data_IF_363072332083
#
_entry.id   IF_363072332083
#
_cell.length_a   1.000
_cell.length_b   1.000
_cell.length_c   1.000
_cell.angle_alpha   90.00
_cell.angle_beta   90.00
_cell.angle_gamma   90.00
#
_symmetry.space_group_name_H-M   'P 1'
#
loop_
_entity.id
_entity.type
_entity.pdbx_description
1 polymer ?
#
# COMPACT_ATOMS: atom_id res chain seq x y z
N UNK A 1 -47.34 -25.74 -28.91
CA UNK A 1 -45.95 -25.48 -28.08
C UNK A 1 -46.65 -25.86 -26.69
N UNK A 2 -48.20 -25.05 -26.41
CA UNK A 2 -48.23 -24.99 -24.94
C UNK A 2 -49.36 -26.52 -24.42
N UNK A 3 -49.61 -27.54 -25.03
CA UNK A 3 -49.71 -28.98 -24.49
C UNK A 3 -48.70 -29.85 -24.59
N UNK A 4 -47.93 -29.64 -25.28
CA UNK A 4 -46.27 -30.53 -24.78
C UNK A 4 -45.71 -30.29 -23.75
N UNK A 5 -46.35 -29.05 -23.19
CA UNK A 5 -45.40 -28.30 -21.84
C UNK A 5 -46.09 -29.47 -20.16
N UNK A 6 -47.50 -29.58 -20.41
CA UNK A 6 -48.31 -30.09 -19.66
C UNK A 6 -48.06 -31.51 -19.53
N UNK A 7 -47.50 -32.07 -20.31
CA UNK A 7 -47.46 -33.67 -20.51
C UNK A 7 -46.41 -34.20 -18.87
N UNK A 8 -46.19 -35.21 -18.61
CA UNK A 8 -45.20 -35.68 -17.65
C UNK A 8 -43.84 -35.65 -18.43
N UNK A 9 -43.53 -35.95 -19.88
CA UNK A 9 -42.40 -36.17 -20.27
C UNK A 9 -41.96 -34.33 -20.47
N UNK A 10 -42.44 -33.35 -20.96
CA UNK A 10 -42.77 -31.95 -21.28
C UNK A 10 -41.95 -31.73 -19.92
N UNK A 11 -42.92 -31.62 -18.78
CA UNK A 11 -42.28 -31.21 -17.53
C UNK A 11 -40.57 -31.61 -16.88
N UNK A 12 -40.27 -33.24 -17.52
CA UNK A 12 -39.20 -33.36 -17.02
C UNK A 12 -37.69 -32.58 -17.99
N UNK A 13 -38.27 -32.71 -19.03
CA UNK A 13 -37.44 -31.71 -20.12
C UNK A 13 -37.36 -30.07 -19.28
N UNK A 14 -38.28 -29.74 -18.59
CA UNK A 14 -38.45 -28.28 -18.21
C UNK A 14 -37.59 -28.37 -17.15
N UNK A 15 -37.66 -29.26 -16.17
CA UNK A 15 -37.25 -29.23 -14.99
C UNK A 15 -35.82 -29.42 -14.76
N UNK A 16 -35.18 -30.04 -16.27
CA UNK A 16 -33.88 -30.69 -16.29
C UNK A 16 -33.17 -29.26 -16.95
N UNK A 17 -33.96 -28.37 -17.58
CA UNK A 17 -33.13 -27.54 -18.63
C UNK A 17 -32.97 -26.25 -17.34
N UNK A 18 -33.93 -26.45 -16.60
CA UNK A 18 -34.15 -25.19 -15.43
C UNK A 18 -32.87 -25.50 -14.33
N UNK A 19 -32.53 -27.10 -14.17
CA UNK A 19 -31.59 -27.37 -13.19
C UNK A 19 -30.14 -26.98 -13.59
N UNK A 20 -29.93 -27.87 -15.03
CA UNK A 20 -28.72 -27.37 -15.71
C UNK A 20 -28.37 -25.76 -16.20
N UNK A 21 -29.64 -25.09 -16.04
CA UNK A 21 -29.65 -23.58 -16.18
C UNK A 21 -28.99 -22.87 -15.07
N UNK A 22 -29.50 -23.70 -13.87
CA UNK A 22 -29.18 -22.87 -12.40
C UNK A 22 -27.65 -23.53 -12.06
N UNK A 23 -27.30 -24.95 -12.79
CA UNK A 23 -25.45 -25.08 -12.21
C UNK A 23 -25.19 -24.26 -13.30
N UNK A 24 -24.88 -23.85 -14.42
CA UNK A 24 -24.72 -23.34 -14.99
C UNK A 24 -24.26 -21.43 -14.83
N UNK A 25 -25.49 -21.18 -14.25
CA UNK A 25 -25.18 -19.63 -13.51
C UNK A 25 -24.58 -19.67 -12.65
N UNK A 26 -24.73 -20.81 -11.76
CA UNK A 26 -23.75 -20.97 -10.17
C UNK A 26 -22.35 -20.99 -10.93
N UNK A 27 -22.00 -21.76 -11.83
CA UNK A 27 -20.29 -21.92 -11.88
C UNK A 27 -20.10 -20.48 -12.79
N UNK A 28 -20.93 -19.96 -13.35
CA UNK A 28 -20.26 -18.35 -14.18
C UNK A 28 -20.05 -17.32 -13.37
N UNK A 29 -21.04 -17.34 -11.91
CA UNK A 29 -21.39 -16.94 -11.30
C UNK A 29 -20.14 -16.30 -10.27
N UNK A 30 -19.80 -17.83 -9.86
CA UNK A 30 -18.55 -18.04 -9.05
C UNK A 30 -17.30 -17.99 -9.90
N UNK A 31 -17.42 -18.47 -11.07
CA UNK A 31 -15.98 -18.17 -12.19
C UNK A 31 -15.49 -16.74 -11.96
N UNK A 32 -17.09 -15.86 -12.44
CA UNK A 32 -16.88 -14.15 -12.32
C UNK A 32 -16.63 -13.53 -11.11
N UNK A 33 -16.56 -13.99 -9.98
CA UNK A 33 -16.53 -13.57 -8.71
C UNK A 33 -15.51 -13.32 -7.97
N UNK A 34 -15.12 -14.62 -8.10
CA UNK A 34 -13.59 -15.14 -8.01
C UNK A 34 -12.46 -15.21 -8.81
N UNK A 35 -12.90 -14.44 -10.32
CA UNK A 35 -11.73 -13.72 -10.86
C UNK A 35 -11.81 -12.66 -10.88
N UNK A 36 -12.36 -11.40 -10.69
CA UNK A 36 -12.71 -10.08 -9.58
C UNK A 36 -11.72 -10.03 -8.60
N UNK A 37 -12.25 -11.19 -7.95
CA UNK A 37 -11.34 -11.20 -6.24
C UNK A 37 -10.08 -11.44 -6.39
N UNK A 38 -9.55 -12.44 -7.24
CA UNK A 38 -8.45 -13.20 -7.65
C UNK A 38 -7.40 -11.74 -8.57
N UNK A 39 -7.81 -10.88 -8.91
CA UNK A 39 -7.07 -10.10 -10.20
C UNK A 39 -7.16 -8.65 -8.72
N UNK A 40 -8.28 -8.22 -7.98
CA UNK A 40 -8.17 -7.76 -6.60
C UNK A 40 -6.67 -7.71 -6.01
N UNK A 41 -7.06 -9.00 -5.22
CA UNK A 41 -5.80 -9.51 -4.36
C UNK A 41 -4.35 -9.72 -5.25
N UNK A 42 -4.11 -9.50 -6.81
CA UNK A 42 -2.94 -9.46 -7.52
C UNK A 42 -2.29 -7.83 -7.64
N UNK A 43 -3.92 -7.41 -7.78
CA UNK A 43 -3.61 -5.82 -8.02
C UNK A 43 -2.82 -5.11 -6.34
N UNK A 44 -3.41 -5.75 -5.41
CA UNK A 44 -2.59 -5.08 -3.84
C UNK A 44 -1.72 -5.78 -3.64
N UNK A 45 -1.29 -6.71 -4.51
CA UNK A 45 0.70 -7.28 -4.02
C UNK A 45 1.24 -7.13 -5.17
N UNK A 46 1.29 -6.67 -6.30
CA UNK A 46 1.72 -6.68 -7.39
C UNK A 46 2.20 -4.89 -7.92
N UNK A 47 1.16 -4.44 -7.25
CA UNK A 47 0.48 -2.87 -8.10
C UNK A 47 0.28 -2.01 -7.04
N UNK A 48 -0.33 -2.21 -6.40
CA UNK A 48 -0.63 -0.69 -5.17
C UNK A 48 0.20 -0.66 -3.81
N UNK A 49 0.24 -1.91 -3.17
CA UNK A 49 1.24 -1.85 -2.14
C UNK A 49 2.70 -1.06 -3.07
N UNK A 50 3.38 -2.27 -3.94
CA UNK A 50 4.10 -1.17 -4.44
C UNK A 50 4.90 -0.20 -4.66
N UNK A 51 3.56 0.29 -5.40
CA UNK A 51 2.82 1.76 -5.62
C UNK A 51 3.20 2.52 -4.52
N UNK A 52 2.61 2.31 -3.48
CA UNK A 52 2.48 3.42 -2.15
C UNK A 52 4.00 3.03 -1.51
N UNK A 53 4.24 1.91 -1.71
CA UNK A 53 5.87 2.22 -0.57
C UNK A 53 7.11 3.04 -1.83
N UNK A 54 6.67 2.55 -3.01
CA UNK A 54 7.49 3.58 -3.82
C UNK A 54 7.57 4.91 -3.90
N UNK A 55 6.09 5.77 -3.81
CA UNK A 55 5.73 6.94 -3.16
C UNK A 55 6.49 7.84 -2.24
N UNK A 56 5.93 7.06 -0.97
CA UNK A 56 6.76 7.26 0.21
C UNK A 56 8.63 6.94 -0.12
N UNK A 57 9.39 6.12 -0.90
CA UNK A 57 10.34 6.72 -1.24
C UNK A 57 10.86 7.36 -2.23
N UNK A 58 9.89 8.12 -3.02
CA UNK A 58 9.88 9.25 -3.69
C UNK A 58 10.16 10.35 -2.35
N UNK A 59 9.34 10.54 -1.64
CA UNK A 59 9.50 11.70 -0.57
C UNK A 59 10.74 12.01 0.02
N UNK A 60 10.47 10.11 0.88
CA UNK A 60 12.37 10.44 0.97
C UNK A 60 13.15 10.64 0.63
N UNK A 61 13.45 9.78 -0.87
CA UNK A 61 14.84 10.85 -1.63
C UNK A 61 14.94 11.89 -1.89
N UNK A 62 13.37 12.66 -2.34
CA UNK A 62 13.69 14.28 -1.96
C UNK A 62 13.81 14.80 -0.92
N UNK A 63 13.62 14.41 0.03
CA UNK A 63 13.82 15.54 1.67
C UNK A 63 15.34 14.90 1.93
N UNK A 64 15.93 13.69 1.56
CA UNK A 64 17.18 13.16 2.11
C UNK A 64 17.86 14.01 1.00
N UNK A 65 17.86 14.39 -0.04
CA UNK A 65 18.24 15.10 -1.20
C UNK A 65 18.47 16.49 -0.59
N UNK A 66 17.60 16.78 -0.07
CA UNK A 66 17.64 18.53 0.22
C UNK A 66 18.00 18.57 1.60
N UNK A 67 18.30 17.79 2.37
CA UNK A 67 18.73 17.10 4.04
C UNK A 67 20.82 17.54 3.68
N UNK A 68 20.84 16.89 2.42
CA UNK A 68 22.77 16.53 1.97
C UNK A 68 22.87 17.91 1.16
N UNK A 69 22.27 18.49 0.51
CA UNK A 69 22.12 19.72 -0.03
C UNK A 69 22.58 20.93 0.98
N UNK A 70 21.65 20.99 2.04
CA UNK A 70 21.35 22.18 2.93
C UNK A 70 22.81 21.63 3.92
N UNK A 71 23.03 20.11 4.61
CA UNK A 71 24.12 20.52 5.32
C UNK A 71 25.66 20.51 3.84
N UNK A 72 25.75 20.05 2.94
CA UNK A 72 26.76 20.44 2.14
C UNK A 72 27.35 21.77 1.92
N UNK A 73 26.30 22.73 2.05
CA UNK A 73 26.08 24.13 1.87
C UNK A 73 26.82 24.61 3.00
N UNK A 74 25.75 24.03 4.51
CA UNK A 74 26.16 24.76 5.74
C UNK A 74 27.70 24.30 5.99
N UNK A 75 28.50 23.42 5.37
CA UNK A 75 29.65 22.84 5.86
C UNK A 75 30.74 24.11 5.09
N UNK A 76 30.14 24.93 4.44
CA UNK A 76 31.26 25.85 3.68
C UNK A 76 32.00 25.32 3.07
N UNK A 77 32.93 26.09 2.21
CA UNK A 77 33.54 26.18 0.98
C UNK A 77 34.20 24.93 0.07
N UNK A 78 34.87 23.48 0.29
CA UNK A 78 34.32 22.44 -0.09
C UNK A 78 33.38 21.28 0.37
N UNK A 79 32.65 21.21 -0.52
CA UNK A 79 31.29 20.34 0.22
C UNK A 79 32.21 18.72 0.48
N UNK A 80 31.72 18.06 1.81
CA UNK A 80 32.38 16.78 1.77
C UNK A 80 31.83 15.49 0.68
N UNK A 81 33.00 14.79 -0.36
CA UNK A 81 32.28 13.97 -1.11
C UNK A 81 31.23 13.51 -0.40
N UNK A 82 31.61 12.83 0.65
CA UNK A 82 30.29 11.74 1.38
C UNK A 82 28.92 12.26 0.98
N UNK A 83 28.67 13.98 1.44
CA UNK A 83 27.58 14.72 1.24
C UNK A 83 27.15 14.74 -0.54
N UNK A 84 27.98 15.20 -0.89
CA UNK A 84 27.95 15.21 -2.31
C UNK A 84 27.07 13.68 -2.94
N UNK A 85 28.12 12.73 -2.74
CA UNK A 85 27.33 11.17 -3.34
C UNK A 85 25.93 10.89 -3.03
N UNK A 86 25.68 10.97 -1.67
CA UNK A 86 24.37 10.60 -1.21
C UNK A 86 23.26 11.95 -1.74
N UNK A 87 23.76 13.06 -2.02
CA UNK A 87 22.75 14.05 -2.94
C UNK A 87 22.61 13.41 -4.22
N UNK A 88 23.45 12.74 -4.97
CA UNK A 88 23.40 12.80 -6.15
C UNK A 88 22.67 10.84 -6.51
N UNK A 89 22.89 10.29 -5.02
CA UNK A 89 22.37 9.03 -4.97
C UNK A 89 20.54 8.98 -4.60
N UNK A 90 20.47 9.96 -3.97
CA UNK A 90 18.81 10.31 -3.40
C UNK A 90 18.08 11.04 -5.19
N UNK A 91 18.84 11.87 -5.74
CA UNK A 91 18.12 12.80 -6.91
C UNK A 91 18.17 11.37 -8.22
N UNK A 92 19.17 10.71 -8.14
CA UNK A 92 18.79 9.27 -9.30
C UNK A 92 17.79 8.42 -8.28
N UNK A 93 17.88 8.08 -7.37
CA UNK A 93 16.53 7.22 -6.46
C UNK A 93 15.28 8.14 -6.82
N UNK A 94 14.88 9.23 -6.58
CA UNK A 94 13.58 9.73 -6.88
C UNK A 94 13.31 9.79 -8.16
N UNK A 95 14.47 9.96 -9.14
CA UNK A 95 14.64 10.48 -10.58
C UNK A 95 13.48 8.83 -11.01
N UNK A 96 14.01 7.81 -10.32
CA UNK A 96 13.87 6.14 -10.76
C UNK A 96 12.54 5.90 -10.25
N UNK A 97 12.49 6.30 -8.86
CA UNK A 97 11.05 6.09 -8.48
C UNK A 97 9.59 7.04 -9.06
N UNK A 98 10.19 7.87 -9.60
CA UNK A 98 9.25 8.46 -10.32
C UNK A 98 8.53 7.93 -11.63
N UNK A 99 9.95 7.34 -12.64
CA UNK A 99 10.11 6.92 -13.93
C UNK A 99 8.78 5.72 -13.60
N UNK A 100 9.25 5.01 -12.17
CA UNK A 100 8.60 3.63 -12.16
C UNK A 100 6.72 3.72 -11.65
N UNK A 101 6.55 5.37 -11.04
CA UNK A 101 5.15 5.85 -10.68
C UNK A 101 4.65 6.36 -11.77
N UNK A 102 5.15 7.05 -13.21
CA UNK A 102 4.83 6.80 -14.55
C UNK A 102 4.24 6.35 -14.97
N UNK A 103 5.32 4.84 -14.84
CA UNK A 103 4.82 3.95 -15.84
C UNK A 103 4.02 2.84 -15.47
N UNK A 104 3.05 3.05 -14.16
CA UNK A 104 2.27 2.23 -13.52
C UNK A 104 1.15 3.22 -13.13
N UNK A 105 1.09 4.70 -13.31
CA UNK A 105 0.08 5.70 -13.69
C UNK A 105 -0.96 5.46 -14.28
N UNK A 106 -2.22 5.55 -14.11
CA UNK A 106 -3.72 5.30 -14.69
C UNK A 106 -3.50 6.94 -15.79
N UNK A 107 -3.59 6.50 -17.30
CA UNK A 107 -3.83 7.86 -18.38
C UNK A 107 -4.80 8.70 -17.75
N UNK A 108 -4.94 9.80 -17.41
CA UNK A 108 -6.03 11.35 -16.84
C UNK A 108 -5.92 11.22 -15.34
N UNK A 109 -5.11 10.29 -14.74
CA UNK A 109 -5.33 10.14 -13.18
C UNK A 109 -4.80 11.52 -12.85
N UNK A 110 -5.05 11.38 -11.36
CA UNK A 110 -4.23 12.51 -10.40
C UNK A 110 -3.05 12.40 -10.32
N UNK A 111 -2.81 10.86 -10.00
CA UNK A 111 -1.27 10.34 -10.07
C UNK A 111 -0.41 11.04 -10.77
N UNK A 112 -0.85 10.58 -12.58
CA UNK A 112 -0.38 11.18 -13.49
C UNK A 112 0.58 12.63 -13.54
N UNK A 113 -0.56 13.02 -13.12
CA UNK A 113 -0.62 14.63 -13.21
C UNK A 113 0.56 15.22 -12.03
N UNK A 114 0.30 14.74 -10.96
CA UNK A 114 1.35 14.51 -10.12
C UNK A 114 3.18 14.45 -9.98
N UNK A 115 2.94 12.89 -10.62
CA UNK A 115 4.20 12.63 -11.37
C UNK A 115 4.95 13.57 -12.44
N UNK A 116 3.94 13.70 -12.97
CA UNK A 116 4.55 15.09 -14.61
C UNK A 116 4.70 16.43 -13.58
N UNK A 117 4.04 16.45 -12.59
CA UNK A 117 4.73 17.78 -12.11
C UNK A 117 6.04 17.40 -11.54
N UNK A 118 6.03 16.44 -10.87
CA UNK A 118 7.26 16.14 -10.01
C UNK A 118 8.68 15.93 -10.70
N UNK A 119 8.25 15.17 -12.07
CA UNK A 119 9.28 15.33 -13.20
C UNK A 119 9.75 16.80 -13.43
N UNK A 120 8.83 17.69 -13.80
CA UNK A 120 9.34 19.08 -14.08
C UNK A 120 9.99 19.78 -13.11
N UNK A 121 9.80 19.59 -11.57
CA UNK A 121 10.31 20.45 -10.56
C UNK A 121 11.74 19.76 -10.46
N UNK A 122 11.97 18.36 -10.63
CA UNK A 122 13.50 17.69 -9.72
C UNK A 122 14.47 18.45 -10.79
N UNK A 123 14.19 18.64 -12.51
CA UNK A 123 16.04 19.29 -12.77
C UNK A 123 15.81 20.94 -12.54
N UNK A 124 14.77 21.58 -12.27
CA UNK A 124 14.79 22.84 -11.67
C UNK A 124 15.55 23.07 -10.44
N UNK A 125 15.16 22.57 -9.48
CA UNK A 125 15.72 21.94 -7.97
C UNK A 125 17.17 21.73 -8.32
N UNK A 126 18.01 20.65 -8.84
CA UNK A 126 18.98 20.44 -9.17
C UNK A 126 19.38 21.18 -9.31
N UNK A 127 19.04 22.36 -10.80
CA UNK A 127 19.94 23.52 -11.29
C UNK A 127 19.74 24.45 -10.55
N UNK A 128 19.44 24.35 -9.06
CA UNK A 128 19.20 25.96 -8.11
C UNK A 128 20.18 25.12 -7.14
N UNK A 129 20.22 23.93 -6.79
CA UNK A 129 21.42 23.69 -6.09
C UNK A 129 22.87 23.37 -6.54
N UNK A 130 22.91 23.29 -7.39
CA UNK A 130 24.18 23.57 -8.46
C UNK A 130 25.13 25.14 -8.27
N UNK A 131 23.42 26.13 -8.74
CA UNK A 131 24.22 27.22 -8.65
C UNK A 131 24.87 27.88 -7.09
N UNK A 132 23.81 27.06 -6.33
CA UNK A 132 24.06 27.71 -5.15
C UNK A 132 25.57 27.26 -4.32
N UNK A 133 25.79 25.64 -4.98
CA UNK A 133 27.20 25.20 -4.59
C UNK A 133 28.08 25.55 -5.11
N UNK A 134 28.14 26.30 -6.61
CA UNK A 134 29.38 26.99 -7.25
C UNK A 134 29.47 28.62 -6.65
N UNK A 135 28.44 28.94 -6.15
CA UNK A 135 28.26 30.49 -5.59
C UNK A 135 28.76 29.88 -3.94
N UNK A 136 28.75 29.44 -3.55
CA UNK A 136 29.18 28.87 -1.96
C UNK A 136 30.69 28.56 -1.93
N UNK A 137 31.38 28.10 -2.94
CA UNK A 137 32.46 27.33 -3.07
C UNK A 137 33.05 29.02 -3.90
N UNK A 138 32.88 29.63 -4.14
CA UNK A 138 33.56 31.17 -4.39
C UNK A 138 33.35 32.32 -3.02
N UNK A 139 32.82 32.15 -2.43
CA UNK A 139 32.28 32.49 -1.24
C UNK A 139 31.68 33.87 -1.48
N UNK A 140 30.28 33.60 -2.17
CA UNK A 140 29.57 34.80 -2.65
C UNK A 140 28.15 34.79 -2.05
N UNK A 141 28.03 35.57 -1.26
CA UNK A 141 26.07 35.60 -0.64
C UNK A 141 25.46 35.37 -1.35
N UNK A 142 25.06 35.48 -2.71
CA UNK A 142 24.23 35.16 -3.05
C UNK A 142 23.91 33.15 -3.34
N UNK A 143 24.68 32.20 -3.09
CA UNK A 143 24.82 30.99 -3.10
C UNK A 143 23.77 30.33 -1.74
N UNK A 144 23.62 31.11 -0.73
CA UNK A 144 22.62 31.35 0.08
C UNK A 144 21.21 31.68 -0.45
N UNK A 145 21.11 32.47 -1.11
CA UNK A 145 19.62 32.89 -1.67
C UNK A 145 19.42 31.84 -2.38
N UNK A 146 20.45 31.20 -3.79
CA UNK A 146 19.90 30.40 -4.40
C UNK A 146 19.31 28.61 -3.69
N UNK A 147 20.21 28.39 -2.44
CA UNK A 147 19.98 27.24 -1.85
C UNK A 147 18.71 27.99 -0.89
N UNK A 148 18.00 28.72 -0.79
CA UNK A 148 16.74 28.95 0.23
C UNK A 148 15.87 28.89 -0.90
N UNK A 149 16.07 29.38 -2.18
CA UNK A 149 15.59 29.14 -3.32
C UNK A 149 14.94 27.62 -3.91
N UNK A 150 15.78 26.95 -3.51
CA UNK A 150 15.60 25.18 -3.64
C UNK A 150 14.92 24.78 -2.99
N UNK A 151 15.56 25.26 -1.99
CA UNK A 151 14.43 24.59 -0.52
C UNK A 151 13.09 24.80 0.17
N UNK A 152 13.29 26.22 -0.76
CA UNK A 152 11.20 26.55 -0.65
C UNK A 152 10.48 25.95 -1.70
N UNK A 153 10.84 25.57 -3.12
CA UNK A 153 11.06 24.91 -3.74
C UNK A 153 10.50 23.35 -3.28
N UNK A 154 11.50 23.02 -2.97
CA UNK A 154 11.18 21.29 -2.11
C UNK A 154 10.26 21.34 -1.37
N UNK A 155 10.43 22.37 -0.24
CA UNK A 155 9.38 22.03 1.35
C UNK A 155 7.83 22.78 0.64
N UNK A 156 7.65 23.68 -0.56
CA UNK A 156 6.75 24.26 -0.92
C UNK A 156 5.36 23.37 -2.00
N UNK A 157 6.87 22.82 -2.73
CA UNK A 157 6.03 22.38 -4.43
C UNK A 157 6.36 20.56 -4.17
N UNK A 158 7.51 20.16 -4.30
CA UNK A 158 7.64 18.53 -4.45
C UNK A 158 7.50 18.08 -2.98
N UNK A 159 7.87 18.25 -2.15
CA UNK A 159 7.24 17.48 -0.96
C UNK A 159 5.94 17.40 -0.50
N UNK A 160 5.16 18.23 -0.58
CA UNK A 160 3.69 18.09 -0.58
C UNK A 160 3.09 17.64 -1.91
N UNK A 161 3.76 17.64 -3.14
CA UNK A 161 3.17 16.86 -4.07
C UNK A 161 3.80 15.23 -3.77
N UNK A 162 4.62 14.55 -3.91
CA UNK A 162 5.39 13.46 -3.18
C UNK A 162 4.49 13.04 -2.01
N UNK A 163 4.13 13.84 -1.49
CA UNK A 163 2.99 13.20 0.22
C UNK A 163 1.65 13.12 -0.42
N UNK A 164 0.95 14.47 -1.37
CA UNK A 164 0.31 13.85 -2.38
C UNK A 164 -0.26 12.45 -2.71
N UNK A 165 0.87 12.13 -3.56
CA UNK A 165 1.07 10.94 -4.29
C UNK A 165 1.07 9.81 -3.69
N UNK A 166 1.86 10.00 -2.27
CA UNK A 166 1.83 8.53 -1.32
C UNK A 166 0.64 8.35 -0.74
N UNK A 167 -0.39 9.62 -0.50
CA UNK A 167 -1.60 9.64 0.16
C UNK A 167 -2.71 9.03 -1.12
N UNK A 168 -3.07 9.47 -2.01
CA UNK A 168 -3.65 8.86 -3.29
C UNK A 168 -3.30 7.27 -3.19
N UNK A 169 -2.25 6.66 -3.93
CA UNK A 169 -1.63 5.25 -3.81
C UNK A 169 -1.86 4.20 -2.36
N UNK A 170 -2.26 5.03 -1.24
CA UNK A 170 -2.58 4.10 -0.54
C UNK A 170 -4.52 4.45 -0.37
N UNK A 171 -4.56 5.11 -0.70
CA UNK A 171 -6.38 4.90 -0.64
C UNK A 171 -6.43 4.17 -2.36
N UNK A 172 -5.92 4.47 -2.53
CA UNK A 172 -6.24 2.90 -4.13
C UNK A 172 -5.85 1.69 -3.61
N UNK A 173 -4.54 1.35 -2.61
CA UNK A 173 -4.54 0.48 -1.92
C UNK A 173 -5.79 -0.19 -1.23
N UNK A 174 -6.49 0.48 -0.13
CA UNK A 174 -7.04 0.36 0.59
C UNK A 174 -8.42 0.20 -0.71
N UNK A 175 -8.78 0.62 -1.36
CA UNK A 175 -10.12 0.47 -2.30
C UNK A 175 -9.79 -0.70 -2.80
N UNK A 176 -8.65 -1.30 -3.46
CA UNK A 176 -8.03 -2.31 -3.95
C UNK A 176 -8.70 -3.83 -3.03
N UNK A 177 -7.82 -3.79 -1.33
CA UNK A 177 -8.62 -4.60 -0.39
C UNK A 177 -10.24 -4.78 -0.40
N UNK A 178 -10.72 -3.38 -0.64
CA UNK A 178 -12.74 -3.05 -0.79
C UNK A 178 -12.69 -4.05 -1.57
N UNK A 179 -12.41 -4.45 -2.79
CA UNK A 179 -12.80 -5.31 -3.57
C UNK A 179 -12.25 -6.72 -3.36
N UNK A 180 -11.27 -6.88 -3.13
CA UNK A 180 -10.57 -8.22 -2.75
C UNK A 180 -11.64 -9.15 -1.48
N UNK A 181 -11.92 -8.37 -0.47
CA UNK A 181 -12.11 -8.80 0.81
C UNK A 181 -13.82 -9.47 1.13
N UNK A 182 -14.56 -8.85 0.65
CA UNK A 182 -15.90 -9.40 0.39
C UNK A 182 -16.35 -11.01 -0.04
N UNK A 183 -16.97 -11.74 0.60
CA UNK A 183 -17.82 -12.73 -0.02
C UNK A 183 -18.76 -12.78 -1.33
N UNK A 184 -18.59 -14.12 -1.90
CA UNK A 184 -19.13 -13.61 -3.44
C UNK A 184 -20.68 -14.15 -3.41
N UNK A 185 -21.61 -13.11 -2.47
CA UNK A 185 -22.78 -13.44 -2.13
C UNK A 185 -23.55 -13.71 -3.48
N UNK A 186 -23.36 -13.06 -4.47
CA UNK A 186 -24.60 -13.83 -5.76
C UNK A 186 -24.33 -15.34 -5.92
N UNK A 187 -22.75 -15.56 -6.12
CA UNK A 187 -22.76 -16.91 -6.40
C UNK A 187 -22.88 -18.21 -5.15
N UNK A 188 -22.77 -17.53 -3.90
CA UNK A 188 -23.02 -18.27 -2.89
C UNK A 188 -24.40 -18.36 -2.65
N UNK A 189 -25.44 -17.28 -2.98
CA UNK A 189 -26.85 -17.65 -3.42
C UNK A 189 -27.45 -18.56 -4.58
N UNK A 190 -26.87 -18.59 -5.71
CA UNK A 190 -26.85 -19.48 -6.43
C UNK A 190 -26.69 -20.60 -6.29
N UNK A 191 -25.67 -21.05 -5.53
CA UNK A 191 -24.99 -22.52 -5.31
C UNK A 191 -26.18 -22.94 -4.32
N UNK A 192 -26.59 -22.48 -3.28
CA UNK A 192 -27.55 -22.88 -2.58
C UNK A 192 -29.04 -22.83 -3.25
N UNK A 193 -29.13 -22.33 -3.73
CA UNK A 193 -30.52 -21.95 -4.94
C UNK A 193 -30.47 -23.45 -5.74
N UNK A 194 -29.33 -23.35 -6.68
CA UNK A 194 -28.83 -24.55 -7.02
C UNK A 194 -29.38 -25.76 -6.37
N UNK A 195 -28.61 -26.14 -5.22
CA UNK A 195 -28.92 -27.41 -4.13
C UNK A 195 -30.15 -27.32 -3.57
N UNK A 196 -31.31 -26.52 -3.82
CA UNK A 196 -32.36 -26.56 -3.33
C UNK A 196 -33.12 -27.06 -4.46
N UNK A 197 -33.02 -26.38 -5.46
CA UNK A 197 -33.33 -27.17 -6.63
C UNK A 197 -33.63 -28.42 -7.33
N UNK A 198 -32.05 -29.22 -7.24
CA UNK A 198 -31.61 -30.25 -7.19
C UNK A 198 -31.60 -31.34 -5.88
N UNK A 199 -32.04 -30.84 -4.78
CA UNK A 199 -32.94 -31.66 -3.73
C UNK A 199 -34.42 -32.01 -4.58
N UNK A 200 -35.08 -30.94 -4.29
CA UNK A 200 -36.68 -30.58 -4.60
C UNK A 200 -37.20 -31.70 -5.97
N UNK A 201 -35.92 -31.58 -7.02
CA UNK A 201 -36.43 -32.49 -7.93
C UNK A 201 -36.16 -34.39 -7.84
N UNK A 202 -34.80 -34.37 -6.69
CA UNK A 202 -34.81 -35.85 -6.52
C UNK A 202 -36.25 -36.22 -5.43
N UNK A 203 -36.37 -35.56 -4.64
CA UNK A 203 -37.54 -35.51 -3.48
C UNK A 203 -39.16 -35.67 -4.43
N UNK A 204 -39.07 -35.31 -5.68
CA UNK A 204 -40.01 -35.00 -6.49
C UNK A 204 -39.71 -36.59 -6.82
N UNK A 205 -38.80 -36.96 -7.47
CA UNK A 205 -38.52 -38.05 -8.21
C UNK A 205 -38.87 -39.10 -7.02
N UNK A 206 -38.68 -39.00 -5.81
CA UNK A 206 -39.09 -39.90 -5.01
C UNK A 206 -40.36 -40.05 -4.65
N UNK A 207 -40.99 -39.24 -4.22
CA UNK A 207 -42.45 -39.80 -4.45
C UNK A 207 -43.49 -39.71 -5.23
N UNK A 208 -43.01 -39.70 -6.39
CA UNK A 208 -44.21 -40.00 -7.76
C UNK A 208 -43.11 -41.53 -8.02
N UNK A 209 -41.87 -41.78 -7.97
CA UNK A 209 -41.81 -43.14 -8.35
C UNK A 209 -40.81 -44.13 -7.65
N UNK A 210 -41.46 -43.97 -6.23
CA UNK A 210 -41.13 -45.12 -5.25
C UNK A 210 -39.46 -45.32 -4.90
N UNK A 211 -38.66 -44.79 -6.42
CA UNK A 211 -37.32 -45.45 -6.56
C UNK A 211 -36.14 -44.40 -5.87
N UNK A 212 -35.24 -44.77 -4.98
CA UNK A 212 -34.70 -44.01 -3.80
C UNK A 212 -33.63 -42.81 -4.48
N UNK A 213 -32.87 -42.79 -5.29
CA UNK A 213 -32.03 -42.11 -5.74
C UNK A 213 -31.70 -41.49 -7.43
N UNK A 214 -31.81 -40.66 -8.14
CA UNK A 214 -31.42 -40.77 -9.94
C UNK A 214 -29.88 -40.35 -9.47
N UNK A 215 -28.90 -41.41 -9.94
CA UNK A 215 -27.49 -40.98 -9.71
C UNK A 215 -27.35 -40.11 -10.49
N UNK A 216 -27.88 -39.02 -11.95
CA UNK A 216 -27.33 -38.12 -12.20
C UNK A 216 -27.49 -37.06 -11.88
N UNK A 217 -28.47 -36.96 -10.75
CA UNK A 217 -28.90 -35.48 -9.95
C UNK A 217 -28.17 -36.40 -8.62
N UNK A 218 -27.35 -36.73 -8.02
CA UNK A 218 -26.63 -36.82 -7.06
C UNK A 218 -25.87 -36.90 -7.38
N UNK A 219 -24.99 -36.91 -8.50
CA UNK A 219 -23.56 -36.58 -9.69
C UNK A 219 -23.30 -34.64 -9.04
N UNK A 220 -24.52 -34.23 -9.81
CA UNK A 220 -24.95 -33.03 -9.81
C UNK A 220 -25.18 -32.32 -8.46
N UNK A 221 -25.74 -32.86 -7.58
CA UNK A 221 -25.67 -32.38 -6.46
C UNK A 221 -23.89 -32.66 -5.60
N UNK A 222 -23.58 -33.76 -6.19
CA UNK A 222 -22.28 -33.78 -5.03
C UNK A 222 -21.70 -33.01 -6.07
N UNK A 223 -21.28 -32.47 -6.95
CA UNK A 223 -20.61 -31.40 -7.57
C UNK A 223 -20.73 -30.13 -6.84
N UNK A 224 -22.32 -29.79 -7.28
CA UNK A 224 -22.62 -28.32 -6.95
C UNK A 224 -22.20 -28.02 -5.09
N UNK A 225 -22.18 -29.18 -4.41
CA UNK A 225 -21.73 -29.00 -2.88
C UNK A 225 -20.18 -28.92 -2.38
N UNK A 226 -19.65 -30.07 -3.73
CA UNK A 226 -17.96 -29.59 -3.39
C UNK A 226 -17.65 -28.25 -3.96
N UNK A 227 -18.16 -27.96 -4.99
CA UNK A 227 -17.89 -26.56 -5.65
C UNK A 227 -17.91 -25.28 -4.52
N UNK A 228 -19.32 -25.25 -3.88
CA UNK A 228 -19.38 -24.35 -2.83
C UNK A 228 -18.97 -24.56 -1.43
N UNK A 229 -18.25 -25.90 -1.33
CA UNK A 229 -17.76 -25.68 -0.34
C UNK A 229 -16.18 -25.60 -0.58
N UNK A 230 -15.68 -25.98 -1.45
CA UNK A 230 -14.42 -25.27 -2.16
C UNK A 230 -15.16 -23.55 -2.18
N UNK A 231 -15.91 -22.85 -3.05
CA UNK A 231 -15.67 -21.57 -3.06
C UNK A 231 -15.76 -20.66 -1.30
N UNK A 232 -16.26 -21.67 -0.91
CA UNK A 232 -16.88 -20.80 0.46
C UNK A 232 -15.23 -21.06 1.67
N UNK A 233 -14.94 -22.23 1.82
CA UNK A 233 -13.41 -22.43 2.23
C UNK A 233 -12.24 -21.55 2.04
N UNK A 234 -11.78 -21.76 0.15
CA UNK A 234 -11.26 -20.66 -0.42
C UNK A 234 -11.14 -19.45 -0.02
N UNK A 235 -12.54 -18.65 -0.12
CA UNK A 235 -12.50 -17.70 -0.42
C UNK A 235 -12.51 -17.27 1.57
N UNK A 236 -12.69 -18.01 2.44
CA UNK A 236 -12.25 -17.64 3.84
C UNK A 236 -11.22 -17.95 4.09
N UNK A 237 -10.30 -18.46 3.84
CA UNK A 237 -9.13 -18.77 3.97
C UNK A 237 -8.66 -17.47 3.22
N UNK A 238 -8.65 -16.90 2.02
CA UNK A 238 -8.06 -15.72 1.26
C UNK A 238 -8.81 -14.46 2.21
N UNK A 239 -10.05 -14.67 2.55
CA UNK A 239 -10.13 -13.24 3.06
C UNK A 239 -9.07 -13.06 4.44
N UNK A 240 -9.32 -13.98 5.12
CA UNK A 240 -8.08 -14.15 6.41
C UNK A 240 -6.90 -13.79 6.16
N UNK A 241 -6.18 -13.93 5.06
CA UNK A 241 -5.05 -13.88 4.44
C UNK A 241 -4.87 -12.38 4.71
N UNK A 242 -5.60 -11.78 3.79
CA UNK A 242 -6.10 -10.65 3.13
C UNK A 242 -6.45 -9.54 4.09
N UNK A 243 -7.11 -10.11 5.15
CA UNK A 243 -7.19 -9.18 6.09
C UNK A 243 -6.35 -9.12 7.53
N UNK A 244 -5.48 -10.21 7.44
CA UNK A 244 -4.02 -10.39 8.38
C UNK A 244 -2.88 -9.25 7.66
N UNK A 245 -3.19 -9.83 6.50
CA UNK A 245 -1.83 -8.74 6.06
C UNK A 245 -2.55 -7.04 5.91
N UNK A 246 -3.75 -6.89 5.67
CA UNK A 246 -3.67 -5.13 6.05
C UNK A 246 -3.44 -4.90 7.75
N UNK A 247 -4.10 -5.52 8.55
CA UNK A 247 -4.07 -5.41 9.76
C UNK A 247 -2.43 -4.93 10.33
N UNK A 248 -2.13 -6.47 10.00
CA UNK A 248 -0.75 -6.82 10.42
C UNK A 248 0.93 -5.80 9.46
N UNK A 249 0.37 -6.13 8.00
CA UNK A 249 1.41 -5.34 7.00
C UNK A 249 1.07 -4.00 7.09
N UNK A 250 0.06 -3.58 6.19
CA UNK A 250 -0.37 -2.17 5.53
C UNK A 250 -0.60 -1.46 6.98
N UNK A 251 -1.07 -1.71 7.78
CA UNK A 251 -1.63 -0.44 8.67
C UNK A 251 -0.06 -0.23 9.44
N UNK A 252 0.80 -1.34 9.80
CA UNK A 252 2.00 -0.93 10.35
C UNK A 252 3.26 -0.26 9.22
N UNK A 253 3.11 -0.41 7.80
CA UNK A 253 3.91 0.02 7.10
C UNK A 253 3.51 1.84 6.95
N UNK A 254 1.85 1.78 6.86
CA UNK A 254 1.62 3.21 6.63
C UNK A 254 2.42 4.25 7.93
N UNK A 255 2.06 3.81 9.23
CA UNK A 255 2.21 4.14 10.09
C UNK A 255 3.97 4.47 10.45
N UNK A 256 4.87 3.54 9.93
CA UNK A 256 6.05 3.91 9.65
C UNK A 256 6.62 4.37 8.43
N UNK A 257 6.15 4.86 7.40
CA UNK A 257 6.15 5.47 6.36
C UNK A 257 5.75 7.46 6.77
N UNK A 258 4.75 7.27 7.42
CA UNK A 258 4.33 8.77 8.22
C UNK A 258 5.21 8.82 8.85
N UNK A 259 5.69 8.07 10.15
CA UNK A 259 7.09 8.36 10.87
C UNK A 259 8.18 8.85 10.19
N UNK A 260 8.38 8.05 9.51
CA UNK A 260 9.77 8.79 8.67
C UNK A 260 9.62 9.61 7.71
N UNK A 261 8.40 9.92 7.47
CA UNK A 261 7.92 11.28 6.71
C UNK A 261 8.29 12.70 7.35
N UNK A 262 7.54 12.36 8.69
CA UNK A 262 7.79 13.17 10.03
C UNK A 262 9.44 13.59 10.23
N UNK A 263 10.21 12.14 10.74
CA UNK A 263 11.67 12.84 10.56
C UNK A 263 12.20 13.40 9.39
N UNK A 264 11.89 12.81 8.66
CA UNK A 264 12.49 13.84 7.22
C UNK A 264 11.91 15.64 7.48
N UNK A 265 10.84 15.97 7.65
CA UNK A 265 10.48 16.86 8.10
C UNK A 265 11.24 17.63 9.11
N UNK A 266 11.21 17.18 9.83
CA UNK A 266 12.26 17.25 11.26
C UNK A 266 13.47 17.90 10.89
N UNK A 267 14.14 16.75 10.26
CA UNK A 267 15.74 16.96 9.90
C UNK A 267 15.57 18.46 8.55
N UNK A 268 14.60 18.37 7.97
CA UNK A 268 15.20 19.46 6.83
C UNK A 268 14.75 20.68 8.07
N UNK A 269 13.59 20.67 9.10
CA UNK A 269 13.46 22.13 9.41
C UNK A 269 14.60 22.52 10.64
N UNK A 270 15.60 21.45 10.95
CA UNK A 270 16.76 21.85 11.85
C UNK A 270 17.22 22.20 11.29
N UNK A 271 17.83 21.71 9.75
CA UNK A 271 18.60 22.23 8.69
C UNK A 271 18.13 23.94 8.13
N UNK A 272 17.43 24.00 8.34
CA UNK A 272 16.74 25.14 7.56
C UNK A 272 16.65 26.16 8.98
N UNK A 273 16.51 26.12 9.75
CA UNK A 273 16.84 26.84 11.23
C UNK A 273 18.23 27.41 11.18
N UNK A 274 19.49 26.27 10.79
CA UNK A 274 20.84 27.38 10.45
C UNK A 274 21.22 28.21 9.29
N UNK A 275 20.42 27.69 8.26
CA UNK A 275 20.37 28.08 6.86
C UNK A 275 19.76 29.87 7.30
N UNK A 276 18.74 29.55 8.07
CA UNK A 276 17.44 31.16 7.84
C UNK A 276 18.41 32.11 8.94
N UNK A 277 18.99 31.41 9.57
CA UNK A 277 19.84 32.25 11.04
C UNK A 277 18.56 32.91 11.68
N UNK A 278 17.40 32.32 11.81
CA UNK A 278 16.63 33.77 13.05
C UNK A 278 15.44 34.41 11.83
N UNK A 279 16.00 34.03 10.10
CA UNK A 279 15.55 35.22 9.42
C UNK A 279 13.60 34.97 9.65
N UNK A 280 13.40 34.22 9.54
CA UNK A 280 12.17 33.31 9.48
C UNK A 280 11.47 33.51 10.90
N UNK A 281 10.48 34.23 10.91
CA UNK A 281 9.76 33.88 12.19
C UNK A 281 8.21 33.78 12.47
N UNK A 282 7.65 32.83 13.39
CA UNK A 282 5.99 33.04 13.47
C UNK A 282 5.42 33.22 14.88
N UNK A 283 4.69 33.57 14.49
CA UNK A 283 3.68 34.25 16.39
C UNK A 283 2.97 32.98 17.23
N UNK A 284 3.39 32.75 17.90
CA UNK A 284 2.39 31.37 18.50
C UNK A 284 2.23 31.99 19.73
N UNK A 285 0.55 32.06 19.96
CA UNK A 285 0.34 32.82 21.63
C UNK A 285 0.92 33.89 21.93
N UNK A 286 0.92 34.97 21.09
CA UNK A 286 1.58 36.24 21.30
C UNK A 286 3.16 36.18 21.45
N UNK A 287 3.94 35.11 21.37
CA UNK A 287 5.42 35.09 21.72
C UNK A 287 5.89 34.54 19.97
N UNK A 288 7.25 35.08 19.61
CA UNK A 288 7.63 35.05 18.48
C UNK A 288 8.64 33.57 18.54
N UNK A 289 8.88 33.25 17.45
CA UNK A 289 9.90 31.76 17.41
C UNK A 289 10.25 31.64 16.19
N UNK A 290 11.68 30.75 16.07
CA UNK A 290 11.93 30.82 14.47
C UNK A 290 11.29 29.71 14.07
N UNK A 291 10.79 29.89 12.61
CA UNK A 291 9.63 29.12 12.23
C UNK A 291 10.07 27.76 11.99
N UNK A 292 11.25 27.61 11.46
CA UNK A 292 11.86 26.37 11.45
C UNK A 292 12.11 25.04 12.95
N UNK A 293 12.86 25.78 14.01
CA UNK A 293 13.04 25.47 15.08
C UNK A 293 10.98 25.05 15.26
N UNK A 294 10.30 25.80 15.45
CA UNK A 294 9.21 26.14 16.18
C UNK A 294 8.88 24.38 14.88
N UNK A 295 8.41 24.06 13.62
CA UNK A 295 8.49 23.15 13.13
C UNK A 295 8.97 21.61 13.46
N UNK A 296 9.97 22.08 13.79
CA UNK A 296 11.24 20.95 14.08
C UNK A 296 10.34 20.14 15.51
N UNK A 297 9.88 20.79 16.43
CA UNK A 297 9.51 20.72 17.41
C UNK A 297 7.97 19.90 17.55
N UNK A 298 7.40 20.54 16.44
CA UNK A 298 5.58 19.69 15.88
C UNK A 298 5.94 18.41 14.85
N UNK A 299 7.04 18.65 14.11
CA UNK A 299 7.13 17.48 13.15
C UNK A 299 7.95 15.98 14.47
N UNK A 300 8.86 16.68 15.47
CA UNK A 300 9.35 15.60 16.64
C UNK A 300 8.26 15.23 17.42
N UNK A 301 6.94 15.60 17.50
CA UNK A 301 6.12 15.15 18.45
C UNK A 301 5.50 14.05 17.39
N UNK A 302 5.24 14.40 16.11
CA UNK A 302 4.64 13.66 15.16
C UNK A 302 5.07 12.42 14.68
N UNK A 303 6.44 12.20 14.92
CA UNK A 303 7.14 11.31 15.00
C UNK A 303 7.40 10.14 16.17
N UNK A 304 7.51 10.57 17.34
CA UNK A 304 6.91 9.84 18.53
C UNK A 304 5.81 9.44 18.37
N UNK A 305 4.42 10.22 17.83
CA UNK A 305 3.30 9.29 18.43
C UNK A 305 3.13 8.30 16.94
N UNK A 306 3.69 8.98 16.11
CA UNK A 306 3.87 7.60 14.30
C UNK A 306 4.52 6.54 15.16
N UNK A 307 5.85 6.58 16.15
CA UNK A 307 6.63 5.33 16.57
C UNK A 307 6.56 4.61 17.78
N UNK A 308 5.60 5.42 18.56
CA UNK A 308 4.46 4.74 19.53
C UNK A 308 3.41 3.84 18.66
N UNK A 309 2.76 4.41 18.02
CA UNK A 309 1.90 3.92 17.53
C UNK A 309 2.03 2.40 16.28
N UNK A 310 3.59 2.65 15.82
CA UNK A 310 3.96 1.63 15.28
C UNK A 310 4.57 0.03 15.89
N UNK A 311 5.25 0.61 17.45
CA UNK A 311 5.45 -0.42 18.42
C UNK A 311 4.58 -1.05 18.59
N UNK A 312 2.80 -0.52 18.85
CA UNK A 312 1.38 -1.04 19.62
C UNK A 312 0.76 -2.09 17.87
N UNK A 313 1.19 -1.68 16.43
CA UNK A 313 1.18 -2.56 15.79
C UNK A 313 2.15 -3.61 15.19
N UNK A 314 3.30 -3.44 15.54
CA UNK A 314 4.33 -4.59 15.45
C UNK A 314 3.81 -5.67 16.21
N UNK A 315 3.64 -7.06 15.41
CA UNK A 315 3.24 -8.79 16.26
C UNK A 315 4.95 -9.05 16.91
N UNK A 316 5.98 -8.82 15.97
CA UNK A 316 6.80 -9.55 16.69
C UNK A 316 8.18 -8.93 17.10
N UNK A 317 8.86 -9.47 17.27
CA UNK A 317 10.79 -8.80 17.74
C UNK A 317 11.12 -8.46 16.74
N UNK A 318 10.81 -8.49 15.41
CA UNK A 318 11.41 -7.95 14.09
C UNK A 318 10.62 -6.57 13.69
N UNK A 319 9.39 -6.32 13.81
CA UNK A 319 9.26 -5.37 14.02
C UNK A 319 9.29 -4.36 15.29
N UNK A 320 9.26 -4.99 16.31
CA UNK A 320 9.10 -3.84 17.78
C UNK A 320 10.76 -3.38 17.92
N UNK A 321 11.75 -4.26 17.59
CA UNK A 321 13.40 -3.89 18.04
C UNK A 321 13.71 -2.57 17.15
N UNK A 322 13.77 -2.73 15.71
CA UNK A 322 13.69 -1.54 15.16
C UNK A 322 13.20 -0.53 15.55
N UNK A 323 11.78 -0.47 15.81
CA UNK A 323 10.53 1.01 16.76
C UNK A 323 11.21 1.35 17.21
N UNK A 324 11.51 0.34 18.71
CA UNK A 324 12.69 0.92 19.84
C UNK A 324 13.70 1.94 20.00
N UNK A 325 14.57 1.09 19.01
CA UNK A 325 15.74 2.25 18.19
C UNK A 325 15.48 2.89 18.18
N UNK A 326 14.77 3.23 17.24
CA UNK A 326 14.40 4.69 16.62
C UNK A 326 13.41 5.44 17.36
N UNK A 327 12.72 5.06 18.63
CA UNK A 327 12.20 6.13 19.87
C UNK A 327 13.18 6.63 20.62
N UNK A 328 14.51 5.88 20.78
CA UNK A 328 15.64 6.27 21.49
C UNK A 328 16.85 7.04 20.76
N UNK A 329 16.77 6.68 19.77
CA UNK A 329 17.51 7.56 18.74
C UNK A 329 16.92 9.08 18.43
N UNK A 330 15.45 9.24 18.44
CA UNK A 330 14.39 10.48 18.10
C UNK A 330 14.85 11.33 19.79
N UNK A 331 14.40 10.39 20.94
CA UNK A 331 14.62 11.39 21.70
C UNK A 331 16.11 11.91 22.47
N UNK A 332 16.82 10.98 21.96
CA UNK A 332 18.45 11.36 21.61
C UNK A 332 18.74 12.57 20.72
N UNK A 333 18.34 12.49 19.71
CA UNK A 333 18.32 13.24 18.63
C UNK A 333 17.67 14.67 19.08
N UNK A 334 16.68 14.48 19.67
CA UNK A 334 15.76 16.02 20.39
C UNK A 334 16.74 16.69 21.23
N UNK A 335 17.08 16.13 22.24
CA UNK A 335 18.04 16.58 23.29
C UNK A 335 19.57 16.75 22.39
N UNK A 336 19.95 16.49 21.53
CA UNK A 336 21.20 16.96 20.99
C UNK A 336 20.45 18.59 20.05
N UNK A 337 19.62 18.89 19.53
CA UNK A 337 19.05 19.47 18.94
C UNK A 337 18.94 20.94 19.80
N UNK A 338 18.40 20.73 21.07
CA UNK A 338 18.21 21.58 22.11
C UNK A 338 19.39 22.31 22.37
N UNK A 339 20.44 20.57 22.65
CA UNK A 339 21.68 21.47 23.06
C UNK A 339 22.54 22.53 21.98
N UNK A 340 21.91 22.47 20.65
CA UNK A 340 22.41 22.90 19.23
C UNK A 340 22.03 24.39 19.30
N UNK A 341 20.68 24.23 19.37
CA UNK A 341 19.83 25.61 19.53
C UNK A 341 20.20 26.71 20.78
N UNK A 342 20.75 26.26 22.06
CA UNK A 342 20.70 26.85 22.41
C UNK A 342 22.27 27.32 22.61
N UNK A 343 23.44 26.44 21.77
CA UNK A 343 24.13 27.22 21.32
C UNK A 343 23.95 28.70 20.29
N UNK A 344 22.64 28.25 19.55
CA UNK A 344 22.95 29.41 18.62
C UNK A 344 22.42 30.38 19.19
N UNK A 345 21.55 30.29 20.18
CA UNK A 345 20.72 31.45 20.71
C UNK A 345 21.53 31.90 21.39
N UNK A 346 22.91 31.85 22.26
CA UNK A 346 23.65 32.35 22.73
C UNK A 346 24.97 33.21 21.69
N UNK A 347 24.62 32.82 20.11
CA UNK A 347 25.62 33.72 19.06
C UNK A 347 26.70 32.77 19.04
N UNK A 348 26.71 31.40 19.31
CA UNK A 348 27.83 30.50 18.88
C UNK A 348 27.31 29.42 17.99
N UNK A 349 27.26 30.70 16.62
CA UNK A 349 26.89 29.82 15.67
C UNK A 349 27.90 28.34 15.10
N UNK A 350 29.07 29.03 15.29
CA UNK A 350 29.74 27.56 14.69
C UNK A 350 30.11 26.33 15.99
N UNK A 351 29.48 26.41 17.16
CA UNK A 351 29.24 25.54 17.96
C UNK A 351 27.52 24.62 17.53
N UNK A 352 27.18 25.77 17.39
CA UNK A 352 25.82 25.01 17.11
C UNK A 352 25.78 24.23 15.51
N UNK A 353 26.54 24.51 14.69
CA UNK A 353 27.05 23.81 13.02
C UNK A 353 27.33 22.67 13.50
N UNK A 354 28.90 22.89 14.46
CA UNK A 354 29.76 21.49 15.12
C UNK A 354 28.86 20.87 15.30
N UNK A 355 27.43 20.74 16.40
CA UNK A 355 26.63 19.88 17.18
C UNK A 355 25.66 19.13 16.01
N UNK A 356 25.39 19.79 14.44
CA UNK A 356 24.38 19.71 13.73
C UNK A 356 24.83 18.64 12.56
N UNK A 357 26.46 19.22 11.84
CA UNK A 357 26.99 18.52 11.25
C UNK A 357 28.05 18.24 11.17
N UNK A 358 28.64 18.15 12.41
CA UNK A 358 29.91 17.82 12.45
C UNK A 358 30.29 16.63 12.81
N UNK A 359 31.63 16.37 12.72
CA UNK A 359 32.05 14.64 12.75
C UNK A 359 31.60 13.49 13.40
N UNK A 360 30.84 13.79 14.74
CA UNK A 360 30.59 12.85 15.94
C UNK A 360 29.71 13.31 16.54
N UNK A 361 29.11 12.76 17.05
CA UNK A 361 28.27 12.82 18.48
C UNK A 361 27.29 14.14 17.52
N UNK A 362 26.62 13.92 16.53
CA UNK A 362 25.75 15.05 15.94
C UNK A 362 24.29 14.62 16.14
N UNK A 363 23.39 15.68 15.67
CA UNK A 363 22.21 15.73 15.37
C UNK A 363 21.95 14.89 14.16
N UNK A 364 22.75 14.94 13.08
CA UNK A 364 22.85 14.17 12.10
C UNK A 364 22.90 12.36 12.37
N UNK A 365 23.82 12.61 13.06
CA UNK A 365 24.32 11.01 13.30
C UNK A 365 23.08 10.39 14.14
N UNK A 366 21.91 10.99 14.75
CA UNK A 366 20.79 10.49 15.53
C UNK A 366 19.84 10.41 14.38
N UNK A 367 19.83 11.30 13.46
CA UNK A 367 18.63 11.66 12.58
C UNK A 367 19.12 10.05 11.29
N UNK A 368 20.46 9.57 10.74
CA UNK A 368 20.52 8.23 10.24
C UNK A 368 20.56 7.46 11.23
N UNK A 369 20.06 7.17 12.02
CA UNK A 369 20.13 6.09 13.42
C UNK A 369 18.48 5.59 13.20
N UNK A 370 17.54 6.48 13.16
CA UNK A 370 16.14 6.98 12.98
C UNK A 370 15.67 6.02 11.86
N UNK A 371 16.32 7.23 10.63
CA UNK A 371 16.33 6.21 9.18
C UNK A 371 16.36 5.01 8.72
N UNK A 372 17.84 4.37 9.60
CA UNK A 372 17.98 3.30 9.10
C UNK A 372 17.06 2.26 9.88
N UNK A 373 16.57 2.08 11.01
CA UNK A 373 15.89 2.06 12.23
C UNK A 373 14.78 1.77 11.48
N UNK A 374 13.88 2.86 10.99
CA UNK A 374 12.62 2.73 10.04
C UNK A 374 12.39 2.14 9.30
N UNK A 375 13.61 2.47 8.07
CA UNK A 375 13.99 1.57 7.16
C UNK A 375 13.98 -0.19 7.91
N UNK A 376 14.75 -0.56 8.39
CA UNK A 376 14.58 -1.94 8.97
C UNK A 376 13.19 -2.13 9.43
N UNK A 377 12.30 -1.50 9.98
CA UNK A 377 11.17 -1.91 10.10
C UNK A 377 10.23 -2.12 9.26
N UNK A 378 10.16 -0.94 7.88
CA UNK A 378 9.59 -1.21 6.99
C UNK A 378 9.93 -2.16 5.97
N UNK A 379 11.24 -3.09 5.88
CA UNK A 379 11.44 -3.84 4.97
C UNK A 379 10.97 -4.61 5.50
N UNK A 380 10.96 -5.12 7.49
CA UNK A 380 10.32 -6.25 7.69
C UNK A 380 8.70 -6.76 7.60
N UNK A 381 7.59 -5.30 7.80
CA UNK A 381 6.46 -5.48 7.89
C UNK A 381 5.85 -5.61 6.05
N UNK A 382 6.87 -5.14 5.30
CA UNK A 382 6.76 -5.11 3.57
C UNK A 382 7.10 -7.15 3.32
N UNK A 383 7.67 -7.65 4.02
CA UNK A 383 7.87 -9.19 3.89
C UNK A 383 7.20 -9.82 4.61
N UNK A 384 6.34 -9.37 6.11
CA UNK A 384 5.25 -10.05 6.14
C UNK A 384 4.07 -9.67 5.05
N UNK A 385 3.87 -8.83 5.19
CA UNK A 385 2.63 -8.30 3.94
C UNK A 385 2.80 -9.22 2.83
N UNK A 386 4.02 -9.37 2.28
CA UNK A 386 4.21 -9.95 0.93
C UNK A 386 3.62 -11.23 1.51
N UNK A 387 4.00 -12.22 2.28
CA UNK A 387 3.99 -13.62 2.48
C UNK A 387 2.28 -13.70 2.32
N UNK A 388 1.75 -12.83 3.54
CA UNK A 388 0.32 -12.86 3.47
C UNK A 388 -0.45 -13.12 2.57
N UNK A 389 -0.23 -11.78 2.11
CA UNK A 389 -0.99 -11.15 0.74
C UNK A 389 -0.74 -12.43 -0.50
N UNK A 390 0.18 -13.25 -0.78
CA UNK A 390 0.55 -13.70 -1.42
C UNK A 390 -0.50 -15.03 -0.59
N UNK A 391 -0.24 -15.77 -0.10
CA UNK A 391 -1.27 -17.06 0.87
C UNK A 391 -2.57 -16.42 0.41
N UNK A 392 -2.85 -15.16 0.76
CA UNK A 392 -4.59 -15.17 0.31
C UNK A 392 -4.75 -15.17 -1.07
N UNK A 393 -4.03 -14.52 -2.11
CA UNK A 393 -4.23 -14.72 -3.60
C UNK A 393 -4.07 -16.26 -4.02
N UNK A 394 -3.40 -17.04 -3.65
CA UNK A 394 -3.11 -18.13 -3.60
C UNK A 394 -4.09 -18.89 -3.29
N UNK A 395 -4.66 -18.63 -2.09
CA UNK A 395 -5.83 -19.39 -1.87
C UNK A 395 -6.90 -19.34 -2.58
N UNK A 396 -7.03 -18.20 -3.44
CA UNK A 396 -8.46 -18.11 -4.52
C UNK A 396 -8.39 -18.70 -5.71
N UNK A 397 -6.38 -19.60 -6.20
CA UNK A 397 -6.12 -19.96 -7.32
C UNK A 397 -6.79 -21.43 -7.36
N UNK A 398 -7.64 -21.35 -8.94
CA UNK A 398 -7.74 -22.66 -9.18
C UNK A 398 -9.70 -22.83 -8.73
N UNK A 399 -9.82 -21.73 -8.30
CA UNK A 399 -11.60 -21.40 -7.80
C UNK A 399 -12.28 -21.21 -9.34
N UNK A 400 -11.52 -20.46 -10.55
CA UNK A 400 -12.63 -19.68 -11.07
C UNK A 400 -12.86 -21.54 -12.34
N UNK A 401 -11.55 -21.88 -12.47
CA UNK A 401 -11.14 -23.21 -13.45
C UNK A 401 -11.92 -24.19 -13.13
N UNK A 402 -11.55 -24.66 -11.72
CA UNK A 402 -12.46 -25.78 -10.77
C UNK A 402 -14.16 -25.78 -10.99
N UNK A 403 -14.34 -24.71 -10.82
CA UNK A 403 -16.29 -24.30 -10.62
C UNK A 403 -16.67 -24.44 -12.15
N UNK A 404 -15.71 -23.79 -12.90
CA UNK A 404 -15.91 -24.38 -14.75
C UNK A 404 -16.36 -25.50 -14.54
N UNK A 405 -14.79 -26.44 -14.28
CA UNK A 405 -15.30 -27.48 -14.51
C UNK A 405 -16.19 -28.98 -14.08
N UNK A 406 -16.67 -28.17 -13.00
CA UNK A 406 -17.84 -28.67 -11.89
C UNK A 406 -18.45 -28.24 -12.36
N UNK A 407 -19.25 -27.10 -12.96
CA UNK A 407 -20.57 -26.74 -13.57
C UNK A 407 -20.87 -27.66 -14.51
N UNK A 408 -19.80 -27.88 -15.55
CA UNK A 408 -19.49 -28.27 -16.96
C UNK A 408 -20.18 -29.79 -16.66
N UNK A 409 -19.48 -30.38 -15.87
CA UNK A 409 -19.49 -31.75 -14.92
C UNK A 409 -21.11 -32.07 -14.50
N UNK A 410 -22.04 -31.50 -13.78
CA UNK A 410 -23.07 -30.76 -13.11
C UNK A 410 -23.81 -31.04 -13.51
N UNK A 411 -23.96 -30.52 -15.12
CA UNK A 411 -24.78 -29.47 -16.09
C UNK A 411 -25.41 -31.38 -16.62
N UNK A 412 -23.91 -31.77 -17.36
CA UNK A 412 -23.63 -32.86 -17.96
C UNK A 412 -24.52 -34.02 -17.07
N UNK A 413 -24.64 -34.12 -15.90
CA UNK A 413 -24.90 -35.12 -14.81
C UNK A 413 -26.41 -34.78 -14.88
N UNK A 414 -26.70 -33.92 -14.66
CA UNK A 414 -28.20 -33.58 -14.75
C UNK A 414 -29.04 -33.65 -15.87
N UNK A 415 -28.71 -33.08 -17.02
CA UNK A 415 -29.14 -33.86 -18.25
C UNK A 415 -29.26 -35.17 -18.76
N UNK A 416 -28.00 -35.77 -18.59
CA UNK A 416 -27.83 -37.35 -18.71
C UNK A 416 -28.92 -37.84 -17.58
N UNK A 417 -29.19 -37.36 -16.58
CA UNK A 417 -29.44 -38.14 -15.23
C UNK A 417 -31.49 -37.91 -15.69
N UNK A 418 -31.84 -37.29 -16.05
CA UNK A 418 -33.22 -36.79 -17.07
C UNK A 418 -33.41 -37.67 -18.32
N UNK A 419 -32.47 -37.16 -18.98
CA UNK A 419 -32.45 -37.98 -20.60
C UNK A 419 -32.81 -39.79 -20.26
N UNK A 420 -32.05 -40.34 -19.32
CA UNK A 420 -32.43 -41.78 -18.86
C UNK A 420 -33.60 -41.66 -18.28
N UNK A 421 -34.33 -41.16 -17.88
CA UNK A 421 -35.88 -41.06 -17.80
C UNK A 421 -37.15 -40.66 -18.73
N UNK A 422 -36.56 -39.65 -19.55
CA UNK A 422 -37.29 -39.86 -20.62
C UNK A 422 -37.17 -40.86 -21.79
N UNK A 423 -36.20 -41.61 -21.83
CA UNK A 423 -35.83 -42.89 -22.71
C UNK A 423 -37.20 -44.00 -22.22
N UNK A 424 -37.26 -43.85 -20.53
CA UNK A 424 -38.15 -45.06 -20.35
C UNK A 424 -39.72 -44.74 -20.60
N UNK A 425 -39.83 -43.68 -20.89
CA UNK A 425 -41.19 -43.22 -21.76
C UNK A 425 -41.55 -43.78 -23.13
N UNK A 426 -40.66 -44.13 -24.29
CA UNK A 426 -40.59 -44.10 -25.18
C UNK A 426 -40.73 -45.97 -25.24
#
# INVERSE_FOLDING_TARGET
MRAAATTEPGRLRIIGAVLALLVVAFGAATAWQSSERAAAADDVLHRSQPLSSGAADIYRSLADANTAASSGFLAGGQEPAATRDRYEKDISAAASGLVTAAANAEPGSASEATVARLNRLLPEYKGLVERARTYNRQGYPVGGAYLRYANEKMQTQMLPAAEDLYTKENARLDADYGDATPYPWAAIALGVLTLAGLAWAQRRDYRRTNRVLNPGLVAAGGATVVALLWLTAGHTVARSELTGSYDHGIRSLTVLHDARIASLKARGNENLSLVARGAETVTVDGRQYDTYSYDFDKDMTVLGKGLDRAERLADDSGGTAPVKSAETGAALWKQRHTAARTSDENGDYQQALDKVIGAKGTTGECFDGVDRDLARAIGHEQAEFQRAAAAGRDAMTGLPVGAAALAVLGAAGALAGIGRRLSEYR
#
